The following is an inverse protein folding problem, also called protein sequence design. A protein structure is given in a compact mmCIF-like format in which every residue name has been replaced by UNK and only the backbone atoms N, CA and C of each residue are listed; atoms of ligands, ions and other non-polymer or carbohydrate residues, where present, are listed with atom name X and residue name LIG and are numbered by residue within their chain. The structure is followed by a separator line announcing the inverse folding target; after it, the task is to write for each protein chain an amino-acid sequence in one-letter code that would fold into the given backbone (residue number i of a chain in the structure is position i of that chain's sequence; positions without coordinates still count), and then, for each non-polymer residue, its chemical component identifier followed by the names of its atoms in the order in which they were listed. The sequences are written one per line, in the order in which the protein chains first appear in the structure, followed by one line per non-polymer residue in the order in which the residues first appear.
data_IF_622205046527
#
_entry.id   IF_622205046527
#
_cell.length_a   1.000
_cell.length_b   1.000
_cell.length_c   1.000
_cell.angle_alpha   90.00
_cell.angle_beta   90.00
_cell.angle_gamma   90.00
#
_symmetry.space_group_name_H-M   'P 1'
#
loop_
_entity.id
_entity.type
_entity.pdbx_description
1 polymer ?
#
# COMPACT_ATOMS: atom_id res chain seq x y z
N UNK A 1 26.04 -10.91 -1.69
CA UNK A 1 26.08 -9.39 -2.36
C UNK A 1 24.80 -8.78 -1.67
N UNK A 2 24.67 -7.77 -1.15
CA UNK A 2 23.45 -7.15 -0.39
C UNK A 2 22.80 -6.36 -1.88
N UNK A 3 21.57 -6.01 -1.37
CA UNK A 3 20.69 -5.90 -2.16
C UNK A 3 19.83 -4.67 -1.88
N UNK A 4 19.42 -3.54 -2.58
CA UNK A 4 18.76 -1.96 -2.39
C UNK A 4 17.67 -1.79 -3.37
N UNK A 5 16.29 -2.06 -2.96
CA UNK A 5 15.35 -1.66 -3.68
C UNK A 5 14.89 -0.03 -3.69
N UNK A 6 15.27 1.30 -4.03
CA UNK A 6 14.63 2.31 -4.01
C UNK A 6 13.62 2.40 -5.00
N UNK A 7 12.54 2.80 -4.69
CA UNK A 7 10.85 2.85 -5.25
C UNK A 7 10.41 3.68 -5.02
N UNK A 8 10.11 4.71 -6.27
CA UNK A 8 9.49 6.02 -6.14
C UNK A 8 8.17 5.68 -6.61
N UNK A 9 7.09 5.73 -5.80
CA UNK A 9 5.83 5.79 -6.05
C UNK A 9 5.09 6.44 -7.24
N UNK A 10 4.93 6.38 -8.31
CA UNK A 10 3.88 6.76 -9.00
C UNK A 10 4.72 7.65 -9.88
N UNK A 11 6.10 7.20 -10.00
CA UNK A 11 7.21 8.59 -10.32
C UNK A 11 7.35 8.30 -12.12
N UNK A 12 6.83 7.44 -12.97
CA UNK A 12 6.27 7.42 -14.24
C UNK A 12 5.31 8.23 -14.63
N UNK A 13 5.67 8.69 -15.89
CA UNK A 13 4.69 9.56 -16.10
C UNK A 13 4.63 8.91 -17.59
N UNK A 14 3.14 10.03 -18.60
CA UNK A 14 3.44 10.30 -19.60
C UNK A 14 4.22 11.37 -20.38
N UNK A 15 4.28 11.36 -21.80
CA UNK A 15 5.52 12.89 -22.25
C UNK A 15 4.09 14.00 -22.28
N UNK A 16 4.61 15.27 -22.00
CA UNK A 16 3.88 16.31 -21.38
C UNK A 16 4.13 17.40 -22.41
N UNK A 17 2.95 17.82 -22.54
CA UNK A 17 2.91 19.06 -23.88
C UNK A 17 3.90 20.52 -23.28
N UNK A 18 3.64 20.70 -21.92
CA UNK A 18 4.30 21.43 -21.56
C UNK A 18 5.79 21.57 -21.20
N UNK A 19 6.46 20.53 -21.39
CA UNK A 19 7.47 19.73 -21.33
C UNK A 19 8.28 19.46 -22.50
N UNK A 20 7.67 19.77 -23.60
CA UNK A 20 8.08 19.92 -25.15
C UNK A 20 7.76 18.34 -25.41
N UNK A 21 7.01 17.72 -24.95
CA UNK A 21 6.64 16.32 -25.27
C UNK A 21 7.58 15.24 -24.76
N UNK A 22 8.09 15.45 -23.65
CA UNK A 22 8.89 14.73 -22.62
C UNK A 22 8.20 14.18 -21.49
N UNK A 23 8.59 12.74 -21.01
CA UNK A 23 8.35 12.67 -19.62
C UNK A 23 8.77 13.17 -18.62
N UNK A 24 8.26 13.26 -17.78
CA UNK A 24 8.85 13.84 -16.25
C UNK A 24 10.26 13.41 -16.22
N UNK A 25 10.36 11.97 -16.00
CA UNK A 25 12.11 11.33 -15.94
C UNK A 25 12.88 11.83 -16.98
N UNK A 26 12.30 11.81 -17.96
CA UNK A 26 13.45 12.86 -19.29
C UNK A 26 13.58 14.30 -18.60
N UNK A 27 12.64 15.09 -18.25
CA UNK A 27 12.86 16.44 -18.48
C UNK A 27 13.65 17.04 -16.97
N UNK A 28 13.10 15.97 -15.79
CA UNK A 28 13.81 15.86 -14.04
C UNK A 28 15.34 16.23 -14.58
N UNK A 29 15.82 16.93 -13.38
CA UNK A 29 17.24 16.78 -13.40
C UNK A 29 17.66 15.81 -12.30
N UNK A 30 17.98 14.73 -12.52
CA UNK A 30 18.60 13.29 -11.87
C UNK A 30 19.62 12.48 -12.31
N UNK A 31 20.75 13.36 -12.17
CA UNK A 31 22.36 12.76 -12.39
C UNK A 31 22.85 11.48 -11.69
N UNK A 32 21.96 11.45 -10.54
CA UNK A 32 22.63 10.26 -9.76
C UNK A 32 22.10 8.90 -10.84
N UNK A 33 20.85 9.05 -11.05
CA UNK A 33 20.00 7.95 -11.30
C UNK A 33 20.53 8.10 -13.00
N UNK A 34 20.96 9.50 -13.91
CA UNK A 34 21.65 8.67 -15.06
C UNK A 34 23.34 7.65 -14.76
N UNK A 35 23.51 8.88 -13.56
CA UNK A 35 24.96 8.01 -13.72
C UNK A 35 24.78 6.19 -13.37
N UNK A 36 23.88 6.11 -12.37
CA UNK A 36 23.90 4.57 -12.31
C UNK A 36 23.30 3.74 -13.40
N UNK A 37 22.58 4.37 -13.95
CA UNK A 37 21.99 4.02 -15.69
C UNK A 37 23.36 3.93 -16.62
N UNK A 38 23.98 4.77 -16.73
CA UNK A 38 25.34 4.85 -17.57
C UNK A 38 26.29 3.64 -17.03
N UNK A 39 26.44 3.40 -15.51
CA UNK A 39 26.99 2.63 -15.13
C UNK A 39 26.46 0.91 -15.28
N UNK A 40 24.95 0.81 -15.48
CA UNK A 40 24.45 -0.44 -14.99
C UNK A 40 23.48 -0.65 -16.01
N UNK A 41 22.82 -1.49 -16.09
CA UNK A 41 21.56 -2.17 -16.80
C UNK A 41 20.03 -1.70 -16.91
N UNK A 42 19.84 -1.31 -17.73
CA UNK A 42 17.98 -1.17 -17.88
C UNK A 42 17.14 -2.14 -18.16
N UNK A 43 15.89 -1.94 -18.24
CA UNK A 43 15.06 -2.48 -18.34
C UNK A 43 13.62 -1.62 -18.18
N UNK A 44 12.46 -2.42 -18.32
CA UNK A 44 11.04 -1.90 -18.13
C UNK A 44 10.51 -3.06 -17.67
N UNK A 45 9.75 -2.73 -16.97
CA UNK A 45 8.37 -3.94 -15.74
C UNK A 45 6.96 -3.71 -16.19
N UNK A 46 6.52 -4.77 -16.35
CA UNK A 46 5.00 -4.99 -16.40
C UNK A 46 4.74 -5.04 -14.74
N UNK A 47 4.38 -4.33 -13.44
CA UNK A 47 3.87 -5.20 -11.79
C UNK A 47 2.84 -5.36 -12.06
N UNK A 48 1.57 -4.55 -12.45
CA UNK A 48 0.45 -5.18 -12.70
C UNK A 48 -0.30 -6.22 -13.32
N UNK A 49 -0.86 -7.05 -12.90
CA UNK A 49 -0.92 -8.65 -13.10
C UNK A 49 -2.83 -8.00 -14.17
N UNK A 50 -3.12 -9.10 -15.11
CA UNK A 50 -4.27 -9.10 -16.02
C UNK A 50 -4.91 -9.64 -14.33
N UNK A 51 -6.51 -8.92 -14.72
CA UNK A 51 -7.18 -8.76 -14.05
C UNK A 51 -7.70 -8.26 -12.48
N UNK A 52 -6.50 -6.81 -12.38
CA UNK A 52 -5.97 -6.25 -10.99
C UNK A 52 -6.14 -5.09 -11.65
N UNK A 53 -6.74 -4.41 -10.59
CA UNK A 53 -6.62 -2.50 -10.41
C UNK A 53 -5.11 -2.39 -10.42
N UNK A 54 -4.92 -1.30 -11.43
CA UNK A 54 -3.26 -0.60 -10.83
C UNK A 54 -3.75 0.00 -10.00
N UNK A 55 -2.72 -0.10 -8.48
CA UNK A 55 -2.55 0.14 -7.25
C UNK A 55 -1.49 -0.30 -6.86
N UNK A 56 -0.47 0.38 -5.20
CA UNK A 56 0.44 0.66 -5.24
C UNK A 56 0.51 -0.80 -4.25
N UNK A 57 -0.41 -1.63 -3.55
CA UNK A 57 -0.58 -3.07 -2.93
C UNK A 57 0.16 -4.14 -4.25
N UNK A 58 -0.58 -3.97 -4.63
CA UNK A 58 -0.35 -4.79 -6.19
C UNK A 58 0.81 -5.00 -6.81
N UNK A 59 1.48 -3.81 -6.93
CA UNK A 59 2.46 -3.13 -7.81
C UNK A 59 3.85 -3.62 -7.08
N UNK A 60 3.56 -3.22 -5.64
CA UNK A 60 5.31 -3.40 -4.76
C UNK A 60 5.20 -4.80 -4.67
N UNK A 61 3.95 -5.57 -3.98
CA UNK A 61 3.87 -6.85 -3.66
C UNK A 61 4.14 -7.59 -5.08
N UNK A 62 4.06 -7.46 -6.41
CA UNK A 62 4.62 -7.73 -7.06
C UNK A 62 6.05 -7.62 -7.49
N UNK A 63 6.52 -6.47 -7.27
CA UNK A 63 8.22 -6.28 -7.49
C UNK A 63 9.05 -6.49 -6.39
N UNK A 64 8.30 -6.97 -5.36
CA UNK A 64 9.12 -8.19 -4.56
C UNK A 64 8.88 -9.70 -4.72
N UNK A 65 8.39 -10.02 -5.89
CA UNK A 65 8.18 -11.55 -6.32
C UNK A 65 6.95 -12.29 -5.58
N UNK A 66 6.13 -11.65 -5.26
CA UNK A 66 4.53 -12.24 -5.09
C UNK A 66 3.48 -12.47 -5.99
N UNK A 67 3.44 -13.62 -6.51
CA UNK A 67 2.34 -13.63 -7.55
C UNK A 67 0.63 -13.35 -6.67
N UNK A 68 0.35 -11.93 -7.29
CA UNK A 68 -0.86 -11.60 -6.35
C UNK A 68 -2.16 -12.59 -6.50
N UNK A 69 -2.35 -13.26 -8.20
CA UNK A 69 -3.70 -14.56 -7.58
C UNK A 69 -3.53 -15.39 -6.33
N UNK A 70 -2.41 -15.44 -5.79
CA UNK A 70 -1.80 -16.46 -4.75
C UNK A 70 -2.01 -15.84 -3.24
N UNK A 71 -1.42 -14.50 -3.06
CA UNK A 71 -1.31 -13.50 -2.08
C UNK A 71 -2.15 -12.51 -1.66
N UNK A 72 -3.03 -12.01 -2.86
CA UNK A 72 -3.78 -10.87 -2.82
C UNK A 72 -5.04 -10.97 -1.56
N UNK A 73 -5.13 -10.32 -0.69
CA UNK A 73 -6.49 -10.77 0.18
C UNK A 73 -7.04 -9.40 0.21
N UNK A 74 -6.74 -8.23 -0.25
CA UNK A 74 -7.38 -7.06 0.15
C UNK A 74 -6.40 -6.22 0.73
N UNK A 75 -7.01 -5.06 0.97
CA UNK A 75 -6.17 -3.72 1.67
C UNK A 75 -6.26 -3.89 3.69
N UNK A 76 -7.33 -4.51 4.05
CA UNK A 76 -7.50 -4.46 5.36
C UNK A 76 -6.71 -5.65 6.17
N UNK A 77 -6.07 -6.63 5.45
CA UNK A 77 -4.98 -7.18 6.24
C UNK A 77 -3.86 -6.78 6.19
N UNK A 78 -3.35 -6.06 5.01
CA UNK A 78 -1.87 -5.05 4.93
C UNK A 78 -2.22 -3.81 6.08
N UNK A 79 -3.07 -3.18 5.93
CA UNK A 79 -3.76 -2.14 7.30
C UNK A 79 -2.99 -2.71 8.62
N UNK A 80 -4.08 -3.74 8.50
CA UNK A 80 -4.02 -4.68 10.12
C UNK A 80 -2.08 -4.94 10.63
N UNK A 81 -1.54 -5.41 9.68
CA UNK A 81 -0.24 -5.78 9.67
C UNK A 81 0.71 -4.21 10.27
N UNK A 82 0.95 -3.11 9.45
CA UNK A 82 1.26 -1.92 9.70
C UNK A 82 0.64 -1.55 11.05
N UNK A 83 -0.43 -1.35 11.29
CA UNK A 83 -0.51 -0.97 12.93
C UNK A 83 -0.57 -2.14 13.95
N UNK A 84 0.34 -3.37 13.67
CA UNK A 84 0.62 -3.95 14.49
C UNK A 84 -0.15 -5.36 14.63
N UNK A 85 -1.40 -5.39 14.22
CA UNK A 85 -2.38 -6.46 14.80
C UNK A 85 -2.14 -7.94 14.42
N UNK A 86 -1.45 -8.81 14.69
CA UNK A 86 -0.93 -10.11 14.56
C UNK A 86 -2.71 -10.57 14.39
N UNK A 87 -3.25 -10.52 12.76
CA UNK A 87 -4.02 -11.75 12.67
C UNK A 87 -4.18 -13.09 12.56
N UNK A 88 -4.93 -13.11 13.36
CA UNK A 88 -5.47 -14.68 13.67
C UNK A 88 -5.45 -15.44 12.13
N UNK A 89 -5.64 -16.90 11.57
CA UNK A 89 -6.21 -17.31 10.43
C UNK A 89 -7.68 -17.51 10.11
N UNK A 90 -8.59 -17.41 11.33
CA UNK A 90 -9.67 -17.20 11.34
C UNK A 90 -9.99 -15.49 11.43
N UNK A 91 -9.54 -14.65 11.23
CA UNK A 91 -9.98 -13.14 11.39
C UNK A 91 -10.31 -12.86 10.50
N UNK A 92 -11.37 -12.12 9.77
CA UNK A 92 -11.76 -11.32 8.44
C UNK A 92 -11.14 -10.01 9.09
N UNK A 93 -10.40 -9.42 8.47
CA UNK A 93 -10.08 -7.70 8.86
C UNK A 93 -10.52 -7.05 7.41
N UNK A 94 -11.26 -6.05 7.67
CA UNK A 94 -11.81 -4.85 6.55
C UNK A 94 -11.09 -3.34 7.05
N UNK A 95 -10.99 -2.48 6.29
CA UNK A 95 -10.51 -1.10 6.36
C UNK A 95 -11.94 -0.45 7.18
N UNK A 96 -12.29 0.07 7.92
CA UNK A 96 -13.72 0.92 9.01
C UNK A 96 -12.69 2.46 8.86
N UNK A 97 -14.00 3.13 8.11
CA UNK A 97 -13.74 4.53 7.90
C UNK A 97 -15.02 4.82 8.88
N UNK A 98 -14.67 5.99 9.36
CA UNK A 98 -15.74 6.92 9.98
C UNK A 98 -16.14 8.05 9.08
N UNK A 99 -17.01 8.12 9.06
CA UNK A 99 -17.81 8.53 7.76
C UNK A 99 -18.67 9.97 8.38
N UNK A 100 -19.06 10.41 7.30
CA UNK A 100 -20.81 11.31 7.32
C UNK A 100 -21.42 11.06 6.69
N UNK A 101 -22.65 10.61 6.89
CA UNK A 101 -24.10 10.42 6.03
C UNK A 101 -24.92 11.57 6.61
N UNK A 102 -25.48 12.30 5.79
CA UNK A 102 -26.29 13.37 5.79
C UNK A 102 -27.92 13.19 4.58
N UNK A 103 -29.00 13.30 5.15
CA UNK A 103 -29.92 13.25 4.43
C UNK A 103 -29.87 12.04 3.62
N UNK A 104 -29.54 10.97 3.90
CA UNK A 104 -29.59 8.95 3.61
C UNK A 104 -28.30 9.77 1.98
N UNK A 105 -27.40 10.10 2.42
CA UNK A 105 -26.40 10.22 1.37
C UNK A 105 -24.99 10.11 2.29
N UNK A 106 -24.33 9.42 1.68
CA UNK A 106 -22.48 9.83 1.48
C UNK A 106 -21.93 10.92 1.40
N UNK A 107 -22.16 11.97 2.53
CA UNK A 107 -21.58 13.00 2.48
C UNK A 107 -20.29 12.97 2.29
N UNK A 108 -19.15 12.66 2.76
CA UNK A 108 -17.96 12.20 2.94
C UNK A 108 -17.57 11.39 3.16
N UNK A 109 -16.28 11.02 3.18
CA UNK A 109 -15.26 9.69 3.43
C UNK A 109 -15.09 9.79 4.98
N UNK A 110 -14.38 10.79 5.19
CA UNK A 110 -13.65 11.11 6.04
C UNK A 110 -13.79 11.95 7.63
N UNK A 111 -15.66 11.79 7.85
CA UNK A 111 -16.03 12.34 8.67
C UNK A 111 -15.59 13.46 9.33
N UNK A 112 -15.47 14.35 8.42
CA UNK A 112 -15.38 15.90 8.89
C UNK A 112 -13.57 16.14 9.33
N UNK A 113 -13.26 15.42 8.48
CA UNK A 113 -11.05 15.71 8.78
C UNK A 113 -10.99 15.02 10.19
N UNK A 114 -11.39 14.04 10.82
CA UNK A 114 -10.59 13.65 11.94
C UNK A 114 -9.60 13.73 12.25
N UNK A 115 -9.29 14.31 13.56
CA UNK A 115 -7.96 14.18 14.26
C UNK A 115 -8.24 12.62 14.74
N UNK A 116 -6.37 11.85 15.02
CA UNK A 116 -6.19 10.78 15.50
C UNK A 116 -6.93 10.43 16.84
N UNK A 117 -6.50 11.33 18.10
CA UNK A 117 -7.34 11.42 18.76
C UNK A 117 -8.71 11.39 18.97
N UNK A 118 -9.45 12.38 17.92
CA UNK A 118 -10.93 12.09 17.72
C UNK A 118 -11.42 11.04 17.08
N UNK A 119 -10.81 9.97 16.31
CA UNK A 119 -11.18 8.61 15.94
C UNK A 119 -10.84 7.85 16.74
N UNK A 120 -9.94 7.86 17.99
CA UNK A 120 -9.50 7.05 18.85
C UNK A 120 -10.77 6.86 19.67
N UNK A 121 -11.21 8.02 20.13
CA UNK A 121 -12.22 8.48 21.05
C UNK A 121 -13.59 7.40 20.17
N UNK A 122 -13.99 7.96 19.52
CA UNK A 122 -14.62 6.87 18.52
C UNK A 122 -14.79 5.87 18.57
N UNK A 123 -13.64 5.28 18.21
CA UNK A 123 -13.37 3.86 18.33
C UNK A 123 -14.03 3.04 19.59
N UNK A 124 -12.97 3.72 20.46
CA UNK A 124 -13.10 2.84 21.83
C UNK A 124 -14.57 3.15 22.12
N UNK A 125 -15.48 4.04 22.35
CA UNK A 125 -16.30 4.52 22.48
C UNK A 125 -17.51 3.55 21.26
N UNK A 126 -17.58 2.90 19.93
CA UNK A 126 -18.03 2.06 19.45
C UNK A 126 -17.90 0.15 19.91
N UNK A 127 -16.42 0.22 20.57
CA UNK A 127 -16.21 -1.18 21.17
C UNK A 127 -16.69 -1.16 22.45
N UNK A 128 -16.83 -0.24 23.09
CA UNK A 128 -18.11 -0.32 24.19
C UNK A 128 -19.50 -0.12 24.57
N UNK A 129 -19.99 0.17 23.21
CA UNK A 129 -21.43 0.25 23.14
C UNK A 129 -21.65 -0.39 22.07
N UNK A 130 -21.03 -1.06 20.84
CA UNK A 130 -21.66 -1.71 19.87
C UNK A 130 -21.09 -2.65 19.89
N UNK A 131 -19.89 -3.06 19.93
CA UNK A 131 -18.95 -4.74 19.79
C UNK A 131 -19.28 -5.17 20.62
N UNK A 132 -19.60 -4.96 22.12
CA UNK A 132 -19.18 -5.66 23.08
C UNK A 132 -20.54 -6.71 23.29
N UNK A 133 -21.75 -5.42 23.28
CA UNK A 133 -23.43 -6.29 23.02
C UNK A 133 -23.41 -7.15 22.35
N UNK A 134 -23.12 -6.80 20.86
CA UNK A 134 -23.16 -8.19 19.20
C UNK A 134 -22.36 -8.63 19.75
N UNK A 135 -21.31 -9.04 20.57
CA UNK A 135 -20.28 -10.13 20.75
C UNK A 135 -20.91 -11.00 21.86
N UNK A 136 -22.03 -10.59 22.79
CA UNK A 136 -22.69 -11.48 23.44
C UNK A 136 -23.53 -12.26 22.54
N UNK A 137 -24.08 -11.92 21.74
CA UNK A 137 -25.57 -12.16 21.05
C UNK A 137 -24.60 -13.39 20.12
N UNK A 138 -23.46 -13.01 19.44
CA UNK A 138 -22.66 -13.64 18.17
C UNK A 138 -22.21 -14.79 19.15
N UNK A 139 -21.73 -14.83 20.04
CA UNK A 139 -21.24 -15.77 21.39
C UNK A 139 -22.34 -17.37 21.48
N UNK A 140 -23.68 -16.35 21.96
CA UNK A 140 -25.27 -17.48 22.47
C UNK A 140 -24.91 -17.83 21.08
N UNK A 141 -25.29 -17.33 19.69
CA UNK A 141 -25.87 -18.27 18.49
C UNK A 141 -24.87 -18.08 17.59
N UNK A 142 -23.62 -18.77 17.59
CA UNK A 142 -22.60 -18.98 16.44
C UNK A 142 -21.61 -19.59 17.30
N UNK A 143 -21.33 -19.30 18.69
CA UNK A 143 -20.10 -19.75 19.69
C UNK A 143 -18.90 -19.36 19.27
N UNK A 144 -18.74 -18.11 18.78
CA UNK A 144 -17.44 -17.44 18.57
C UNK A 144 -17.96 -16.25 19.91
N UNK A 145 -16.51 -16.57 20.39
CA UNK A 145 -15.81 -15.68 21.43
C UNK A 145 -15.03 -14.03 20.70
N UNK A 146 -15.75 -13.06 21.17
CA UNK A 146 -14.76 -11.52 20.66
C UNK A 146 -15.13 -11.97 19.22
N UNK A 147 -15.91 -12.27 18.62
CA UNK A 147 -16.07 -12.11 17.23
C UNK A 147 -15.94 -10.30 16.33
N UNK A 148 -16.31 -9.76 17.14
CA UNK A 148 -16.29 -8.21 16.40
C UNK A 148 -15.34 -7.42 17.54
N UNK A 149 -14.29 -6.47 16.43
CA UNK A 149 -13.19 -5.70 17.25
C UNK A 149 -12.80 -4.42 16.54
N UNK A 150 -13.37 -3.17 16.89
CA UNK A 150 -12.70 -2.15 16.00
C UNK A 150 -11.31 -2.02 16.46
N UNK A 151 -10.32 -1.60 15.36
CA UNK A 151 -8.90 -1.55 16.15
C UNK A 151 -8.59 0.40 15.22
N UNK A 152 -8.16 1.05 16.75
CA UNK A 152 -8.00 2.54 15.97
C UNK A 152 -6.58 2.02 14.84
N UNK A 153 -6.96 3.81 14.05
CA UNK A 153 -5.65 3.45 12.85
C UNK A 153 -5.39 5.14 13.40
N UNK A 154 -5.15 5.67 12.03
CA UNK A 154 -5.06 6.81 11.93
C UNK A 154 -6.30 7.93 11.30
N UNK A 155 -6.28 8.91 11.92
CA UNK A 155 -7.60 9.45 11.84
C UNK A 155 -8.70 9.51 11.96
N UNK A 156 -9.58 8.81 10.52
CA UNK A 156 -10.84 8.15 10.31
C UNK A 156 -10.70 7.14 9.87
N UNK A 157 -9.66 6.33 9.63
CA UNK A 157 -9.32 5.51 8.95
C UNK A 157 -8.67 4.44 10.02
N UNK A 158 -9.58 3.20 10.43
CA UNK A 158 -9.35 2.11 11.54
C UNK A 158 -9.67 1.22 10.58
N UNK A 159 -9.77 0.05 11.50
CA UNK A 159 -10.00 -1.56 11.21
C UNK A 159 -11.33 -2.06 11.65
N UNK A 160 -12.05 -2.99 11.08
CA UNK A 160 -12.95 -4.03 11.73
C UNK A 160 -12.14 -5.29 11.77
N UNK A 161 -12.37 -6.03 12.66
CA UNK A 161 -11.92 -7.42 12.83
C UNK A 161 -13.01 -8.44 12.73
N UNK A 162 -13.19 -9.17 12.12
CA UNK A 162 -14.40 -9.93 12.51
C UNK A 162 -13.85 -11.78 12.53
N UNK A 163 -14.05 -12.16 13.44
CA UNK A 163 -13.46 -13.43 13.83
C UNK A 163 -14.76 -14.43 13.45
N UNK A 164 -14.14 -15.41 12.33
CA UNK A 164 -14.71 -16.28 12.02
C UNK A 164 -15.78 -15.94 10.89
N UNK A 165 -15.28 -14.61 10.66
CA UNK A 165 -16.26 -13.74 9.26
C UNK A 165 -15.70 -14.81 7.61
N UNK A 166 -16.32 -14.27 6.86
CA UNK A 166 -16.26 -14.53 5.54
C UNK A 166 -15.93 -13.54 4.48
N UNK A 167 -15.23 -13.55 4.14
CA UNK A 167 -14.78 -12.82 2.97
C UNK A 167 -15.31 -12.77 1.33
N UNK A 168 -16.03 -13.79 0.87
CA UNK A 168 -16.93 -13.27 -0.21
C UNK A 168 -18.11 -12.57 0.25
N UNK A 169 -17.94 -11.46 0.66
CA UNK A 169 -19.00 -10.08 0.77
C UNK A 169 -18.44 -8.99 -0.40
N UNK A 170 -19.61 -8.21 -1.25
CA UNK A 170 -19.22 -7.77 -1.94
C UNK A 170 -19.57 -5.64 -0.66
N UNK A 171 -18.12 -5.03 -0.89
CA UNK A 171 -18.24 -4.13 0.12
C UNK A 171 -18.11 -2.81 -1.19
N UNK A 172 -18.54 -1.91 -0.98
CA UNK A 172 -18.21 -0.14 -1.62
C UNK A 172 -17.39 0.45 -1.55
N UNK A 173 -16.52 1.13 -1.25
CA UNK A 173 -15.33 2.44 -0.99
C UNK A 173 -16.08 3.10 -0.94
N UNK A 174 -16.50 3.65 0.49
CA UNK A 174 -16.68 5.08 0.27
C UNK A 174 -16.48 6.44 -0.16
N UNK A 175 -15.07 6.30 -0.77
CA UNK A 175 -14.73 7.60 -1.73
C UNK A 175 -15.09 7.61 -3.30
N UNK A 176 -16.01 6.36 -3.42
CA UNK A 176 -15.88 6.21 -5.13
C UNK A 176 -17.67 6.08 -5.30
N UNK A 177 -18.13 6.86 -4.44
CA UNK A 177 -19.11 7.05 -3.50
C UNK A 177 -20.23 7.49 -3.07
N UNK A 178 -19.41 9.63 -3.67
CA UNK A 178 -19.67 10.59 -2.98
C UNK A 178 -21.43 10.92 -3.56
N UNK A 179 -22.31 11.52 -2.31
CA UNK A 179 -23.56 11.85 -3.45
C UNK A 179 -24.52 10.74 -2.99
N UNK A 180 -24.14 9.48 -3.12
CA UNK A 180 -24.68 8.52 -3.24
C UNK A 180 -25.54 8.07 -2.09
N UNK A 181 -26.79 7.72 -2.23
CA UNK A 181 -28.02 6.75 -1.19
C UNK A 181 -26.86 5.56 -0.60
N UNK A 182 -26.64 5.53 0.95
CA UNK A 182 -26.06 4.61 1.38
C UNK A 182 -26.31 3.25 1.53
N UNK A 183 -28.11 2.75 1.53
CA UNK A 183 -28.75 2.07 1.66
C UNK A 183 -28.26 0.85 0.69
N UNK A 184 -27.94 1.73 -0.53
CA UNK A 184 -28.10 0.73 -2.30
C UNK A 184 -26.73 0.37 -1.64
N UNK A 185 -25.68 0.54 -0.81
CA UNK A 185 -24.32 0.41 -0.84
C UNK A 185 -24.18 -0.72 0.37
N UNK A 186 -25.24 -0.99 1.30
CA UNK A 186 -24.99 -1.88 2.21
C UNK A 186 -24.56 -3.11 1.81
N UNK A 187 -23.45 -3.94 2.50
CA UNK A 187 -22.57 -4.56 1.77
C UNK A 187 -23.82 -6.19 1.70
N UNK A 188 -22.94 -6.90 0.77
CA UNK A 188 -24.24 -8.11 0.03
C UNK A 188 -22.58 -9.09 0.00
N UNK A 189 -23.48 -10.10 0.29
CA UNK A 189 -22.83 -11.94 0.31
C UNK A 189 -22.67 -11.85 -1.88
N UNK A 190 -21.69 -12.41 -1.71
CA UNK A 190 -21.01 -12.45 -3.62
C UNK A 190 -21.76 -13.59 -4.21
N UNK A 191 -22.27 -13.30 -5.29
CA UNK A 191 -23.40 -14.20 -6.16
C UNK A 191 -22.90 -16.05 -6.26
N UNK A 192 -23.43 -17.00 -5.66
CA UNK A 192 -22.96 -18.03 -5.76
C UNK A 192 -22.09 -19.02 -6.93
N UNK A 193 -22.40 -18.20 -8.36
CA UNK A 193 -21.48 -18.63 -8.72
C UNK A 193 -20.02 -18.02 -9.07
N UNK A 194 -19.39 -17.11 -7.88
CA UNK A 194 -18.27 -16.16 -7.92
C UNK A 194 -17.60 -17.33 -7.02
N UNK A 195 -18.51 -17.58 -5.98
CA UNK A 195 -17.77 -17.97 -4.83
C UNK A 195 -17.08 -19.60 -5.22
N UNK A 196 -16.06 -19.82 -4.79
CA UNK A 196 -15.14 -20.72 -5.03
C UNK A 196 -15.79 -21.17 -3.81
N UNK A 197 -16.33 -22.67 -3.61
CA UNK A 197 -16.40 -22.89 -2.10
C UNK A 197 -14.99 -23.55 -1.90
N UNK A 198 -14.43 -22.85 -1.48
CA UNK A 198 -13.12 -22.98 -0.12
C UNK A 198 -14.22 -23.43 1.05
N UNK A 199 -14.43 -24.52 0.86
CA UNK A 199 -14.71 -25.43 2.50
C UNK A 199 -14.22 -24.91 3.52
N UNK A 200 -13.52 -23.48 3.92
CA UNK A 200 -12.90 -23.72 5.10
C UNK A 200 -13.70 -23.41 6.49
N UNK A 201 -13.09 -25.12 7.29
CA UNK A 201 -13.87 -24.68 8.40
C UNK A 201 -13.22 -23.77 9.53
N UNK A 202 -12.22 -22.68 9.16
CA UNK A 202 -11.65 -21.83 10.25
C UNK A 202 -13.02 -21.17 9.80
N UNK A 203 -14.03 -20.34 8.89
CA UNK A 203 -14.64 -19.41 8.78
C UNK A 203 -16.20 -19.94 9.13
N UNK A 204 -16.51 -19.91 10.49
CA UNK A 204 -17.92 -20.23 11.03
C UNK A 204 -19.13 -19.62 10.25
N UNK A 205 -18.81 -17.95 9.99
CA UNK A 205 -19.94 -17.08 9.24
C UNK A 205 -20.31 -17.34 8.09
N UNK A 206 -21.40 -18.21 7.11
CA UNK A 206 -21.69 -17.88 5.90
C UNK A 206 -21.22 -15.95 5.23
N UNK A 207 -21.25 -15.64 4.42
CA UNK A 207 -20.91 -14.58 3.10
C UNK A 207 -22.63 -13.77 3.71
N UNK A 208 -23.70 -14.53 3.80
CA UNK A 208 -24.94 -13.48 4.19
C UNK A 208 -24.78 -13.31 5.56
N UNK A 209 -24.42 -14.13 6.77
CA UNK A 209 -24.36 -13.96 8.10
C UNK A 209 -23.52 -12.94 8.48
N UNK A 210 -22.15 -12.83 7.25
CA UNK A 210 -20.79 -11.89 7.73
C UNK A 210 -21.92 -10.24 7.02
N UNK A 211 -22.32 -10.53 5.76
CA UNK A 211 -22.93 -9.56 5.32
C UNK A 211 -24.06 -8.75 6.82
N UNK A 212 -24.84 -9.35 6.86
CA UNK A 212 -25.86 -9.01 8.11
C UNK A 212 -25.62 -8.19 9.39
N UNK A 213 -24.15 -9.13 9.93
CA UNK A 213 -23.42 -8.49 10.89
C UNK A 213 -22.69 -6.97 10.78
N UNK A 214 -22.00 -6.78 9.76
CA UNK A 214 -21.62 -5.82 9.32
C UNK A 214 -22.56 -4.39 8.92
N UNK A 215 -23.92 -4.87 7.97
CA UNK A 215 -25.11 -3.82 8.14
C UNK A 215 -25.59 -3.13 9.23
N UNK A 216 -25.47 -4.74 10.44
CA UNK A 216 -25.96 -3.97 11.30
C UNK A 216 -25.07 -2.81 12.56
N UNK A 217 -24.02 -3.37 12.11
CA UNK A 217 -23.06 -2.72 12.58
C UNK A 217 -23.14 -1.19 12.37
N UNK A 218 -22.95 -1.28 10.87
CA UNK A 218 -23.46 0.45 10.19
C UNK A 218 -24.56 1.27 10.91
N UNK A 219 -25.40 0.38 10.71
CA UNK A 219 -26.96 0.87 11.40
C UNK A 219 -26.70 1.27 12.51
N UNK A 220 -26.56 0.55 13.14
CA UNK A 220 -26.63 1.05 14.72
C UNK A 220 -25.40 1.72 14.99
N UNK A 221 -24.39 2.02 14.19
CA UNK A 221 -23.29 2.77 14.75
C UNK A 221 -23.84 4.12 14.47
N UNK A 222 -24.73 3.89 13.54
CA UNK A 222 -25.67 5.86 13.11
C UNK A 222 -26.32 5.93 14.72
N UNK A 223 -26.83 5.33 14.86
CA UNK A 223 -28.12 5.53 16.29
C UNK A 223 -26.84 6.18 17.13
N UNK A 224 -25.82 5.19 17.52
CA UNK A 224 -24.96 5.49 18.77
C UNK A 224 -24.04 7.02 18.69
N UNK A 225 -23.79 6.92 17.26
CA UNK A 225 -22.87 8.29 16.99
C UNK A 225 -23.62 9.41 16.62
N UNK A 226 -24.94 9.28 16.04
CA UNK A 226 -25.81 10.60 16.49
C UNK A 226 -26.01 11.34 17.48
N UNK A 227 -26.34 10.51 18.58
CA UNK A 227 -26.26 11.30 19.88
C UNK A 227 -25.38 10.89 20.65
N UNK A 228 -23.84 11.00 20.55
CA UNK A 228 -22.36 10.92 20.71
C UNK A 228 -22.53 12.86 20.97
N UNK A 229 -21.89 13.38 22.26
CA UNK A 229 -21.64 14.56 22.33
C UNK A 229 -20.30 15.04 21.66
N UNK A 230 -19.77 13.97 21.16
CA UNK A 230 -18.88 14.83 19.87
C UNK A 230 -19.45 15.39 18.90
N UNK A 231 -20.42 14.78 18.20
CA UNK A 231 -21.29 15.36 17.08
C UNK A 231 -22.32 16.68 17.42
N UNK A 232 -22.42 16.60 18.82
CA UNK A 232 -23.56 17.80 19.10
C UNK A 232 -23.11 19.39 18.49
N UNK A 233 -21.82 19.60 18.27
CA UNK A 233 -21.80 20.88 18.15
C UNK A 233 -21.03 21.10 16.80
N UNK A 234 -20.60 20.30 15.90
CA UNK A 234 -19.75 19.91 14.65
C UNK A 234 -20.52 20.21 13.53
N UNK A 235 -20.29 20.78 12.65
CA UNK A 235 -21.25 21.09 10.90
C UNK A 235 -20.90 20.01 10.54
N UNK A 236 -19.63 19.07 10.11
CA UNK A 236 -19.27 17.82 9.53
C UNK A 236 -19.57 17.20 10.55
N UNK A 237 -20.21 15.86 10.09
CA UNK A 237 -20.94 14.80 11.20
C UNK A 237 -19.29 13.80 10.80
N UNK A 238 -19.46 12.91 12.53
CA UNK A 238 -18.51 11.72 12.25
C UNK A 238 -19.37 10.88 12.73
N UNK A 239 -20.89 9.93 11.94
CA UNK A 239 -21.72 9.65 12.46
C UNK A 239 -22.19 7.97 11.68
N UNK A 240 -21.30 7.60 10.73
CA UNK A 240 -21.30 6.29 10.73
C UNK A 240 -20.05 5.44 10.60
N UNK A 241 -19.83 4.61 11.05
CA UNK A 241 -18.96 3.53 10.05
C UNK A 241 -19.07 3.13 8.75
N UNK A 242 -18.09 2.87 8.51
CA UNK A 242 -17.92 2.18 6.70
C UNK A 242 -16.55 1.02 6.44
N UNK A 243 -17.12 -0.01 6.91
CA UNK A 243 -16.39 -1.07 6.38
C UNK A 243 -16.27 -1.83 5.11
N UNK A 244 -15.05 -1.78 4.40
CA UNK A 244 -14.80 -2.29 2.95
C UNK A 244 -13.16 -2.56 3.00
N UNK A 245 -13.05 -3.68 1.81
CA UNK A 245 -11.66 -4.19 1.27
C UNK A 245 -11.43 -4.60 2.31
N UNK A 246 -12.13 -5.80 2.54
CA UNK A 246 -11.86 -6.95 3.67
C UNK A 246 -10.64 -8.38 2.80
N UNK A 247 -10.57 -8.86 3.95
CA UNK A 247 -9.78 -9.78 3.53
C UNK A 247 -9.11 -10.82 4.96
N UNK A 248 -8.62 -12.04 4.55
CA UNK A 248 -8.08 -12.96 5.65
C UNK A 248 -6.66 -12.57 5.55
N UNK A 249 -5.81 -13.61 6.37
CA UNK A 249 -4.19 -13.05 6.43
C UNK A 249 -3.71 -13.42 5.54
N UNK A 250 -3.08 -12.65 4.22
CA UNK A 250 -2.16 -13.22 3.38
C UNK A 250 -1.44 -14.38 3.58
N UNK A 251 -1.35 -15.56 2.65
CA UNK A 251 -0.41 -16.86 2.58
C UNK A 251 0.52 -16.21 2.09
N UNK A 252 1.45 -15.44 2.55
CA UNK A 252 2.65 -15.01 1.87
C UNK A 252 4.13 -15.98 2.40
N UNK A 253 4.49 -16.23 1.81
CA UNK A 253 5.95 -16.73 2.43
C UNK A 253 6.88 -15.38 2.45
N UNK A 254 7.76 -15.65 3.83
CA UNK A 254 8.87 -14.50 3.62
C UNK A 254 9.71 -14.53 2.46
N UNK A 255 10.57 -13.56 2.42
CA UNK A 255 11.41 -13.02 1.18
C UNK A 255 12.58 -14.44 1.67
N UNK A 256 13.12 -14.74 3.10
CA UNK A 256 14.12 -15.03 3.62
C UNK A 256 13.59 -17.24 2.92
N UNK A 257 11.97 -16.70 2.66
CA UNK A 257 12.25 -18.54 2.66
C UNK A 257 11.60 -18.17 0.87
N UNK A 258 11.62 -17.25 0.37
CA UNK A 258 11.39 -17.64 -1.13
C UNK A 258 13.06 -17.69 -1.68
N UNK A 259 13.92 -16.45 -0.67
CA UNK A 259 15.17 -16.45 -1.41
C UNK A 259 16.51 -16.51 -0.90
N UNK A 260 16.72 -18.03 -0.72
CA UNK A 260 17.58 -18.11 0.77
C UNK A 260 18.56 -17.38 0.94
N UNK A 261 19.22 -16.49 -0.25
CA UNK A 261 20.43 -15.72 -0.05
C UNK A 261 20.36 -14.40 0.15
N UNK A 262 18.76 -13.87 1.04
CA UNK A 262 18.59 -13.01 2.18
C UNK A 262 18.20 -13.94 2.98
N UNK A 263 18.83 -13.31 4.09
CA UNK A 263 18.99 -13.72 5.81
C UNK A 263 18.19 -12.49 6.89
N UNK A 264 17.93 -11.33 6.41
CA UNK A 264 17.36 -10.69 6.82
C UNK A 264 17.36 -9.57 5.94
N UNK A 265 16.48 -8.38 6.44
CA UNK A 265 16.02 -7.27 5.87
C UNK A 265 14.92 -6.12 6.21
N UNK A 266 15.52 -4.96 5.77
CA UNK A 266 14.37 -3.64 6.10
C UNK A 266 13.63 -3.56 4.99
N UNK A 267 12.49 -2.68 5.64
CA UNK A 267 11.19 -2.55 5.03
C UNK A 267 11.03 -0.81 5.39
N UNK A 268 11.34 0.77 4.74
CA UNK A 268 11.48 1.87 4.85
C UNK A 268 10.53 2.76 4.56
N UNK A 269 9.25 2.74 4.68
CA UNK A 269 7.91 3.32 4.18
C UNK A 269 7.33 4.38 5.01
N UNK A 270 6.63 5.44 4.93
CA UNK A 270 5.94 6.38 5.56
C UNK A 270 4.65 5.61 5.45
N UNK A 271 4.06 4.84 4.83
CA UNK A 271 2.78 4.40 3.67
C UNK A 271 2.50 2.90 4.95
N UNK A 272 1.24 3.10 5.28
CA UNK A 272 0.83 2.07 6.23
C UNK A 272 0.44 0.53 5.03
N UNK A 273 0.16 0.48 3.98
CA UNK A 273 0.13 -0.25 3.38
C UNK A 273 1.36 -1.24 2.82
N UNK A 274 2.36 -0.31 2.39
CA UNK A 274 3.75 -0.60 2.24
C UNK A 274 4.43 -1.59 3.12
N UNK A 275 4.16 -0.90 4.60
CA UNK A 275 4.51 -1.33 5.32
C UNK A 275 3.89 -3.07 6.24
N UNK A 276 2.92 -3.15 5.48
CA UNK A 276 2.24 -4.27 5.69
C UNK A 276 2.28 -5.16 4.61
N UNK A 277 2.57 -5.03 3.79
CA UNK A 277 3.82 -5.82 2.63
C UNK A 277 4.83 -6.13 3.01
N UNK A 278 5.31 -5.30 3.75
CA UNK A 278 6.87 -5.69 4.11
C UNK A 278 6.77 -6.51 5.26
N UNK A 279 5.78 -6.35 6.35
CA UNK A 279 6.02 -7.14 7.27
C UNK A 279 5.57 -8.63 6.78
N UNK A 280 4.93 -8.69 6.06
CA UNK A 280 4.25 -10.37 5.71
C UNK A 280 5.29 -10.65 4.79
N UNK A 281 5.97 -10.23 3.97
CA UNK A 281 7.34 -10.45 3.64
C UNK A 281 8.69 -10.64 4.51
N UNK A 282 8.29 -10.91 6.01
CA UNK A 282 8.86 -10.98 6.92
C UNK A 282 10.42 -9.77 6.80
N UNK A 283 9.86 -8.98 6.45
CA UNK A 283 11.17 -7.39 6.58
C UNK A 283 11.06 -7.18 8.15
N UNK A 284 11.89 -6.09 8.63
CA UNK A 284 11.96 -5.45 9.58
C UNK A 284 11.54 -4.07 9.19
N UNK A 285 10.54 -3.70 9.62
CA UNK A 285 9.53 -2.27 9.38
C UNK A 285 10.18 -1.24 10.16
N UNK A 286 11.07 -0.24 9.81
CA UNK A 286 11.54 0.98 10.19
C UNK A 286 11.12 2.21 10.08
N UNK A 287 10.57 2.79 11.09
CA UNK A 287 10.10 3.62 11.36
C UNK A 287 10.76 5.14 11.69
N UNK A 288 11.11 6.16 10.43
CA UNK A 288 12.04 7.33 10.24
C UNK A 288 11.28 8.71 10.71
N UNK A 289 11.69 8.93 11.84
CA UNK A 289 10.99 10.14 12.28
C UNK A 289 10.89 11.45 11.22
N UNK A 290 9.69 11.90 11.46
CA UNK A 290 9.49 13.04 10.50
C UNK A 290 9.43 12.36 8.91
N UNK A 291 9.35 11.18 8.70
CA UNK A 291 9.20 10.97 7.43
C UNK A 291 7.12 10.75 7.02
N UNK A 292 6.35 11.41 5.74
CA UNK A 292 5.10 11.23 5.23
C UNK A 292 5.18 10.41 4.09
N UNK A 293 3.89 10.56 3.75
CA UNK A 293 3.79 10.35 2.25
C UNK A 293 4.49 11.17 1.20
N UNK A 294 4.10 12.36 1.75
CA UNK A 294 4.00 13.83 0.87
C UNK A 294 5.36 14.17 0.38
N UNK A 295 5.44 15.16 -0.34
CA UNK A 295 6.86 15.90 -0.59
C UNK A 295 7.76 16.37 0.07
N UNK A 296 7.10 16.85 1.74
CA UNK A 296 8.20 17.61 2.50
C UNK A 296 8.05 16.29 3.53
N UNK A 297 8.66 15.10 3.33
CA UNK A 297 9.28 13.93 3.83
C UNK A 297 10.60 13.86 4.32
N UNK A 298 10.88 13.26 4.86
CA UNK A 298 12.53 13.27 5.97
C UNK A 298 12.95 11.96 4.39
N UNK A 299 13.59 13.25 3.55
CA UNK A 299 14.32 11.98 2.83
C UNK A 299 15.66 11.89 2.97
N UNK A 300 16.15 12.84 3.96
CA UNK A 300 17.79 12.10 4.27
C UNK A 300 17.50 11.30 5.35
N UNK A 301 16.65 11.69 6.53
CA UNK A 301 16.12 10.68 7.42
C UNK A 301 16.02 8.96 6.45
N UNK A 302 15.22 9.06 5.97
CA UNK A 302 15.28 7.75 5.23
C UNK A 302 16.50 7.01 4.60
N UNK A 303 17.13 7.64 3.54
CA UNK A 303 18.93 7.61 3.00
C UNK A 303 19.71 6.97 4.20
N UNK A 304 19.37 7.55 5.26
CA UNK A 304 20.46 7.09 6.50
C UNK A 304 20.07 6.12 7.12
N UNK A 305 18.40 5.95 7.03
CA UNK A 305 18.38 4.47 7.53
C UNK A 305 18.71 3.66 6.89
N UNK A 306 18.31 3.48 5.31
CA UNK A 306 18.51 2.29 4.48
C UNK A 306 20.20 2.35 4.54
N UNK A 307 20.93 3.23 4.39
CA UNK A 307 22.67 2.90 4.59
C UNK A 307 22.37 2.31 5.71
N UNK A 308 21.98 2.58 6.75
CA UNK A 308 22.62 1.56 8.16
C UNK A 308 21.49 0.48 8.51
N UNK A 309 20.74 -0.10 7.62
CA UNK A 309 20.51 -1.01 7.31
C UNK A 309 21.04 -2.01 6.29
N UNK A 310 21.52 -1.52 5.57
CA UNK A 310 22.26 -2.18 4.35
C UNK A 310 24.09 -2.78 5.41
N UNK A 311 24.17 -2.00 6.65
CA UNK A 311 25.83 -2.50 7.26
C UNK A 311 25.05 -3.89 8.03
N UNK A 312 23.91 -4.12 8.18
CA UNK A 312 23.67 -4.83 8.86
C UNK A 312 22.73 -6.19 8.35
N UNK A 313 21.97 -5.91 7.34
CA UNK A 313 21.40 -6.84 6.68
C UNK A 313 21.13 -6.76 4.94
N UNK A 314 20.88 -7.61 4.40
CA UNK A 314 21.67 -8.18 2.89
C UNK A 314 20.44 -7.89 2.06
N UNK A 315 18.86 -7.55 2.87
CA UNK A 315 17.90 -7.17 1.41
C UNK A 315 17.29 -5.56 2.56
N UNK A 316 17.31 -4.39 1.66
CA UNK A 316 16.40 -3.62 1.70
C UNK A 316 15.60 -2.78 1.08
N UNK A 317 14.00 -2.89 0.84
CA UNK A 317 12.97 -1.99 0.46
C UNK A 317 13.09 -0.58 0.85
N UNK A 318 13.55 0.50 0.35
CA UNK A 318 12.73 2.04 0.66
C UNK A 318 12.28 2.06 -0.15
N UNK A 319 10.96 2.90 0.20
CA UNK A 319 9.68 3.26 -0.79
C UNK A 319 9.75 4.74 0.13
N UNK A 320 9.05 5.45 -1.44
CA UNK A 320 9.21 7.23 -1.43
C UNK A 320 7.46 7.51 -1.89
N UNK A 321 6.72 8.03 -1.67
CA UNK A 321 5.30 8.06 -2.13
C UNK A 321 4.97 9.40 -2.84
N UNK A 322 6.20 10.17 -2.99
CA UNK A 322 5.91 12.41 -2.65
C UNK A 322 5.21 12.03 -4.38
N UNK A 323 5.93 11.59 -5.61
CA UNK A 323 5.79 11.49 -6.56
C UNK A 323 4.40 10.90 -6.88
N UNK A 324 3.93 9.64 -6.25
CA UNK A 324 2.16 9.76 -6.36
C UNK A 324 1.25 10.48 -6.23
N UNK A 325 1.20 10.79 -4.98
CA UNK A 325 0.62 11.65 -4.20
C UNK A 325 0.20 13.38 -5.47
N UNK A 326 2.24 13.49 -5.84
CA UNK A 326 2.16 14.99 -6.78
C UNK A 326 1.29 14.46 -7.85
N UNK A 327 1.32 13.32 -8.64
CA UNK A 327 0.46 12.76 -9.86
C UNK A 327 -0.91 12.89 -9.69
N UNK A 328 -1.79 12.20 -8.55
CA UNK A 328 -2.97 12.19 -8.17
C UNK A 328 -3.33 13.86 -8.17
N UNK A 329 -2.85 15.00 -7.36
CA UNK A 329 -2.90 16.01 -7.40
C UNK A 329 -3.51 16.81 -8.99
N UNK A 330 -2.41 16.06 -9.69
CA UNK A 330 -1.75 16.82 -10.93
C UNK A 330 -0.79 17.71 -11.10
N UNK A 331 -0.48 18.26 -9.99
CA UNK A 331 0.64 19.04 -9.49
C UNK A 331 1.79 18.32 -10.41
N UNK A 332 2.58 18.96 -11.77
CA UNK A 332 3.41 18.69 -12.31
C UNK A 332 4.65 19.65 -11.30
N UNK A 333 4.78 20.81 -11.33
CA UNK A 333 6.07 21.09 -10.94
C UNK A 333 6.11 20.72 -9.36
N UNK A 334 4.94 20.00 -8.77
CA UNK A 334 5.74 19.43 -7.32
C UNK A 334 6.23 17.75 -7.96
N UNK A 335 5.60 17.02 -8.74
CA UNK A 335 6.23 15.86 -9.24
C UNK A 335 6.85 16.33 -9.58
N UNK A 336 7.80 16.59 -10.55
CA UNK A 336 9.15 17.35 -10.90
C UNK A 336 10.43 17.44 -9.82
N UNK A 337 9.80 18.03 -8.77
CA UNK A 337 10.55 18.48 -7.49
C UNK A 337 10.64 17.12 -6.64
N UNK A 338 10.13 16.47 -6.73
CA UNK A 338 9.64 15.11 -5.69
C UNK A 338 10.59 13.64 -6.25
N UNK A 339 11.03 13.94 -7.68
CA UNK A 339 11.69 13.11 -8.68
C UNK A 339 13.29 13.35 -8.26
N UNK A 340 13.79 14.83 -8.84
CA UNK A 340 14.75 15.54 -8.24
C UNK A 340 15.21 14.97 -7.02
N UNK A 341 14.08 15.46 -5.86
CA UNK A 341 14.12 15.19 -4.49
C UNK A 341 14.92 13.90 -4.50
N UNK A 342 14.05 12.71 -5.02
CA UNK A 342 14.55 11.13 -4.87
C UNK A 342 16.01 11.02 -5.14
N UNK A 343 15.95 11.74 -6.24
CA UNK A 343 17.23 11.61 -6.77
C UNK A 343 18.62 11.92 -6.08
N UNK A 344 18.72 13.41 -5.51
CA UNK A 344 19.38 13.99 -5.23
C UNK A 344 20.10 14.22 -3.64
N UNK A 345 18.44 13.27 -2.63
CA UNK A 345 18.87 13.46 -1.41
C UNK A 345 18.32 11.58 -1.00
N UNK A 346 18.06 10.69 -1.78
CA UNK A 346 18.25 9.61 -1.46
C UNK A 346 18.93 8.46 -2.55
N UNK A 347 18.86 8.77 -3.68
CA UNK A 347 19.77 8.14 -5.18
C UNK A 347 21.21 8.71 -4.55
N UNK A 348 21.22 9.76 -4.35
CA UNK A 348 23.00 10.04 -4.50
C UNK A 348 23.66 9.52 -3.24
N UNK A 349 23.39 10.19 -2.02
CA UNK A 349 24.02 9.85 -0.71
C UNK A 349 23.79 8.37 -0.72
N UNK A 350 23.05 7.02 -1.16
CA UNK A 350 23.12 5.38 -1.19
C UNK A 350 23.96 5.22 -2.32
N UNK A 351 24.69 5.68 -3.29
CA UNK A 351 24.79 5.11 -4.23
C UNK A 351 26.92 6.03 -3.96
N UNK A 352 26.73 7.03 -3.55
CA UNK A 352 27.89 7.34 -2.90
C UNK A 352 28.74 6.88 -1.96
N UNK A 353 27.66 6.47 -1.22
CA UNK A 353 28.10 6.10 0.11
C UNK A 353 28.54 3.94 -0.32
N UNK A 354 27.85 3.65 -0.58
CA UNK A 354 28.00 2.33 -0.79
C UNK A 354 29.23 1.77 -1.93
N UNK A 355 29.18 2.55 -3.26
CA UNK A 355 30.10 2.84 -4.31
C UNK A 355 31.93 2.73 -3.52
N UNK A 356 31.69 2.79 -2.55
CA UNK A 356 32.78 2.69 -1.28
C UNK A 356 33.18 1.42 -0.59
N UNK A 357 32.20 1.19 -0.06
CA UNK A 357 32.19 -0.29 0.41
C UNK A 357 32.75 -1.66 -0.33
N UNK A 358 33.73 -2.42 1.03
CA UNK A 358 34.55 -3.42 0.11
C UNK A 358 33.44 -4.33 -0.25
N UNK A 359 32.33 -4.64 0.81
CA UNK A 359 31.38 -5.40 0.64
C UNK A 359 30.11 -4.76 -0.95
N UNK A 360 30.23 -6.18 -1.84
CA UNK A 360 29.11 -5.21 -2.95
C UNK A 360 28.03 -5.36 -2.39
N UNK A 361 27.19 -4.27 -2.85
CA UNK A 361 25.93 -4.08 -3.02
C UNK A 361 25.00 -3.72 -4.36
N UNK A 362 24.07 -4.24 -4.23
CA UNK A 362 23.50 -4.24 -5.82
C UNK A 362 21.88 -3.22 -5.02
N UNK A 363 21.98 -1.84 -6.08
CA UNK A 363 21.10 -1.07 -6.18
C UNK A 363 20.48 -1.26 -7.34
N UNK A 364 18.69 -1.23 -7.31
CA UNK A 364 17.91 -1.22 -8.11
C UNK A 364 17.17 0.22 -7.93
N UNK A 365 16.33 0.91 -8.94
CA UNK A 365 15.81 2.21 -8.71
C UNK A 365 15.06 2.11 -10.03
N UNK A 366 13.51 1.85 -9.67
CA UNK A 366 12.33 2.19 -10.19
C UNK A 366 10.77 2.64 -9.31
N UNK A 367 10.14 2.84 -10.53
CA UNK A 367 8.65 3.15 -10.07
C UNK A 367 8.06 1.77 -9.92
N UNK A 368 6.64 2.20 -9.10
CA UNK A 368 5.89 0.44 -9.31
C UNK A 368 4.98 0.87 -10.45
N UNK A 369 4.12 1.84 -10.27
CA UNK A 369 3.56 1.88 -11.72
C UNK A 369 3.45 3.60 -11.75
N UNK A 370 2.79 3.90 -13.45
CA UNK A 370 2.93 5.38 -13.84
C UNK A 370 1.31 5.98 -12.96
N UNK A 371 1.75 7.30 -12.53
CA UNK A 371 0.46 7.99 -12.03
C UNK A 371 0.29 9.35 -12.75
N UNK A 372 -0.07 9.52 -13.98
CA UNK A 372 0.37 10.36 -14.80
C UNK A 372 -0.29 11.86 -14.51
N UNK A 373 0.04 12.98 -14.55
CA UNK A 373 -0.40 14.60 -13.37
C UNK A 373 -1.58 14.52 -14.54
N UNK A 374 -2.01 14.60 -15.75
CA UNK A 374 -2.68 14.91 -16.48
C UNK A 374 -4.11 13.88 -16.35
N UNK A 375 -3.72 12.58 -15.88
CA UNK A 375 -4.94 11.29 -15.23
C UNK A 375 -5.48 11.49 -14.17
N UNK A 376 -4.08 11.89 -13.43
CA UNK A 376 -4.19 11.65 -11.77
C UNK A 376 -4.68 10.44 -11.58
N UNK A 377 -4.67 9.52 -11.83
CA UNK A 377 -5.00 8.14 -11.25
C UNK A 377 -3.71 7.25 -11.81
N UNK A 378 -3.60 5.69 -11.21
CA UNK A 378 -2.72 5.06 -11.73
C UNK A 378 -2.90 3.99 -13.36
N UNK A 379 -2.10 4.41 -13.60
CA UNK A 379 -2.37 3.35 -15.34
C UNK A 379 -1.41 1.91 -15.56
N UNK A 380 -1.93 1.35 -15.66
CA UNK A 380 -1.34 -0.62 -16.15
C UNK A 380 -0.96 -0.07 -17.28
N UNK A 381 0.78 0.08 -17.55
CA UNK A 381 1.83 0.29 -18.08
C UNK A 381 2.82 -0.15 -17.73
N UNK A 382 4.24 -0.56 -18.57
CA UNK A 382 5.31 -0.75 -18.36
C UNK A 382 6.34 -0.11 -17.93
N UNK A 383 6.94 0.11 -16.77
CA UNK A 383 7.72 1.24 -15.72
C UNK A 383 9.20 0.70 -16.18
N UNK A 384 10.28 1.97 -16.11
CA UNK A 384 11.29 2.23 -16.43
C UNK A 384 12.08 1.61 -14.92
N UNK A 385 13.03 0.41 -15.17
CA UNK A 385 14.01 0.28 -13.89
C UNK A 385 15.31 0.07 -14.44
N UNK A 386 15.88 0.22 -13.11
CA UNK A 386 17.93 0.21 -13.38
C UNK A 386 18.17 -0.81 -12.65
N UNK A 387 19.73 -1.42 -12.80
CA UNK A 387 19.91 -2.10 -11.61
C UNK A 387 21.64 -2.01 -11.64
N UNK A 388 22.67 -1.54 -11.13
CA UNK A 388 23.60 -1.52 -10.47
C UNK A 388 24.41 -2.13 -9.72
N UNK A 389 25.58 -2.36 -10.34
CA UNK A 389 26.66 -3.00 -8.92
C UNK A 389 27.91 -2.91 -9.34
N UNK A 390 28.47 -3.09 -8.78
CA UNK A 390 30.27 -2.70 -8.61
C UNK A 390 30.57 -3.74 -9.65
N UNK A 391 31.48 -3.97 -10.80
CA UNK A 391 31.51 -4.57 -11.79
C UNK A 391 30.49 -5.32 -12.58
N UNK A 392 29.40 -4.50 -12.49
CA UNK A 392 28.58 -4.89 -13.76
C UNK A 392 29.10 -4.40 -15.20
N UNK A 393 28.80 -5.38 -16.16
CA UNK A 393 28.95 -4.59 -17.75
C UNK A 393 27.85 -3.72 -18.12
N UNK A 394 27.78 -2.39 -17.88
CA UNK A 394 27.07 -1.47 -18.53
C UNK A 394 26.52 -1.89 -19.86
N UNK A 395 25.05 -1.47 -19.77
CA UNK A 395 24.72 -1.15 -21.15
C UNK A 395 24.68 -0.39 -22.03
N UNK A 396 23.54 -0.25 -22.96
CA UNK A 396 23.63 1.39 -23.74
C UNK A 396 22.77 2.27 -23.32
N UNK A 397 22.61 2.04 -22.36
CA UNK A 397 21.56 3.41 -21.41
C UNK A 397 22.33 4.11 -20.43
N UNK A 398 22.50 5.56 -21.16
CA UNK A 398 22.86 6.43 -20.68
C UNK A 398 22.12 7.84 -19.67
N UNK A 399 20.91 7.22 -20.21
CA UNK A 399 19.97 8.15 -18.74
C UNK A 399 18.67 7.48 -18.22
N UNK A 400 18.19 7.48 -17.16
CA UNK A 400 16.65 6.58 -16.34
C UNK A 400 15.56 7.25 -16.81
N UNK A 401 14.98 7.06 -17.83
CA UNK A 401 13.84 7.45 -18.43
C UNK A 401 12.79 6.22 -19.34
N UNK A 402 11.83 6.39 -19.54
CA UNK A 402 10.70 5.50 -20.05
C UNK A 402 10.95 4.98 -21.44
N UNK A 403 11.70 6.27 -21.88
CA UNK A 403 11.91 5.97 -23.38
C UNK A 403 13.22 5.38 -23.55
N UNK A 404 14.57 6.02 -22.54
CA UNK A 404 15.77 5.22 -23.12
C UNK A 404 15.99 4.20 -22.66
N UNK A 405 15.27 3.53 -21.67
CA UNK A 405 15.38 1.77 -20.74
C UNK A 405 14.56 1.43 -21.60
N UNK A 406 13.95 1.17 -22.85
CA UNK A 406 13.14 0.64 -23.80
C UNK A 406 14.60 -0.44 -24.34
N UNK A 407 16.01 0.36 -24.56
CA UNK A 407 17.33 -0.28 -25.42
C UNK A 407 17.72 -0.70 -24.23
N UNK A 408 17.14 -1.00 -22.68
CA UNK A 408 18.06 -2.16 -21.69
C UNK A 408 18.00 -3.23 -21.94
N UNK A 409 19.73 -3.26 -21.69
CA UNK A 409 20.12 -5.07 -21.95
C UNK A 409 18.71 -6.31 -21.09
N UNK A 410 18.21 -5.80 -20.24
CA UNK A 410 17.35 -6.60 -18.97
C UNK A 410 15.89 -6.91 -19.85
N UNK A 411 15.75 -5.77 -21.18
CA UNK A 411 14.30 -5.93 -22.60
C UNK A 411 13.23 -5.76 -21.57
N UNK A 412 12.17 -6.64 -21.75
CA UNK A 412 10.76 -5.95 -20.92
C UNK A 412 10.62 -7.59 -20.06
N UNK A 413 10.48 -7.01 -18.61
CA UNK A 413 10.33 -7.91 -17.86
C UNK A 413 8.47 -7.95 -17.60
N UNK A 414 8.49 -9.35 -16.60
CA UNK A 414 6.47 -9.21 -16.21
C UNK A 414 6.56 -9.61 -14.91
N UNK A 415 6.14 -9.16 -14.43
CA UNK A 415 5.09 -9.70 -12.75
C UNK A 415 6.88 -9.51 -11.78
N UNK A 416 6.93 -11.30 -11.44
CA UNK A 416 7.18 -11.22 -10.71
C UNK A 416 9.04 -11.57 -11.00
N UNK A 417 9.46 -11.21 -12.28
CA UNK A 417 10.74 -11.90 -13.19
C UNK A 417 11.65 -10.88 -12.55
N UNK A 418 11.11 -9.31 -12.24
CA UNK A 418 12.03 -8.75 -11.70
C UNK A 418 12.75 -9.08 -10.73
N UNK A 419 11.79 -9.56 -9.58
CA UNK A 419 12.66 -9.94 -8.62
C UNK A 419 13.78 -11.26 -8.52
N UNK A 420 13.34 -11.98 -9.53
CA UNK A 420 13.82 -13.15 -9.69
C UNK A 420 15.06 -12.91 -10.42
N UNK A 421 15.20 -12.15 -11.40
CA UNK A 421 16.62 -11.36 -12.17
C UNK A 421 17.20 -11.30 -11.26
N UNK A 422 16.46 -9.87 -10.29
CA UNK A 422 17.41 -8.99 -9.11
C UNK A 422 18.21 -10.05 -7.98
N UNK A 423 18.11 -11.27 -7.69
CA UNK A 423 18.21 -12.74 -6.72
C UNK A 423 19.34 -12.94 -7.55
N UNK A 424 19.16 -13.09 -8.89
CA UNK A 424 20.61 -14.14 -9.52
C UNK A 424 21.97 -13.07 -9.67
N UNK A 425 22.09 -12.08 -9.05
CA UNK A 425 23.03 -11.46 -8.42
C UNK A 425 24.02 -11.77 -7.17
N UNK A 426 25.01 -12.41 -7.31
CA UNK A 426 25.61 -13.04 -6.45
C UNK A 426 26.58 -12.06 -6.09
#
# INVERSE_FOLDING_TARGET
MKHIIILGDGMADHAVERLGGKTLLQYAHTPNMDDLAEEGCCGRLLTIPDGFQPGSEVANSTILGYDQNKVYEGRGPLEAASIGYEMRPEDLALRCNIIEIEDGIIKNHHGGHLTTVEGDMLVNFLNEKLAMPINEDLKEKYGIDNCIRFITGIQYRHLLIIRGGNKHIVCAPPHDHPNEDWEKLLVKAEKENEAKKDADTLHKLSAEQTAEIINELIIRSQELLAVHPFNAHRSNKANSIWPWSGGYRPSMKTLMEKYPQITSGSCISAVDLIRGIGHYAGLDIVKVPGATGLANTNYEGKAQAAIEALKRQDFVFLHLEASDEAGHDGDLDLKLKTIEDLDSRIVGPIFNTVKRWEEPVCIAVLPDHPTPVEIRTHVKEPVPFLIWYKGITPDEVNTFDEVSCVRGSYGMLYLTEFMDELMKIE
#
